data_IF_743472069916
#
_entry.id   IF_743472069916
#
_cell.length_a   1.000
_cell.length_b   1.000
_cell.length_c   1.000
_cell.angle_alpha   90.00
_cell.angle_beta   90.00
_cell.angle_gamma   90.00
#
_symmetry.space_group_name_H-M   'P 1'
#
loop_
_entity.id
_entity.type
_entity.pdbx_description
1 polymer ?
#
# COMPACT_ATOMS: atom_id res chain seq x y z
N UNK A 1 3.21 -13.23 -15.70
CA UNK A 1 2.85 -14.39 -15.18
C UNK A 1 3.09 -13.95 -13.34
N UNK A 2 1.45 -14.27 -13.17
CA UNK A 2 1.41 -14.58 -11.48
C UNK A 2 2.20 -15.75 -10.80
N UNK A 3 2.77 -15.63 -9.61
CA UNK A 3 3.58 -16.58 -9.03
C UNK A 3 2.74 -17.61 -9.06
N UNK A 4 3.17 -18.20 -8.82
CA UNK A 4 2.37 -19.75 -8.35
C UNK A 4 2.08 -20.08 -6.79
N UNK A 5 2.94 -19.19 -6.07
CA UNK A 5 2.12 -18.57 -4.60
C UNK A 5 0.99 -17.49 -4.52
N UNK A 6 1.10 -16.47 -5.48
CA UNK A 6 -0.13 -15.46 -5.61
C UNK A 6 -1.38 -16.91 -5.92
N UNK A 7 -1.63 -17.67 -6.73
CA UNK A 7 -2.54 -17.91 -6.95
C UNK A 7 -3.08 -18.84 -5.85
N UNK A 8 -2.05 -20.06 -5.36
CA UNK A 8 -2.74 -20.70 -4.43
C UNK A 8 -3.20 -19.63 -2.69
N UNK A 9 -2.69 -18.32 -2.86
CA UNK A 9 -3.00 -17.48 -1.94
C UNK A 9 -4.33 -16.81 -2.27
N UNK A 10 -4.73 -16.50 -3.46
CA UNK A 10 -6.25 -15.86 -3.86
C UNK A 10 -6.95 -16.86 -3.67
N UNK A 11 -6.73 -18.44 -3.44
CA UNK A 11 -8.04 -19.02 -3.43
C UNK A 11 -8.43 -18.95 -1.37
N UNK A 12 -7.68 -18.83 -0.48
CA UNK A 12 -7.68 -18.92 0.76
C UNK A 12 -7.53 -17.85 1.59
N UNK A 13 -7.11 -16.60 1.14
CA UNK A 13 -7.53 -15.30 1.17
C UNK A 13 -7.77 -14.07 0.04
N UNK A 14 -9.46 -13.71 0.90
CA UNK A 14 -9.92 -12.49 0.00
C UNK A 14 -9.37 -10.93 0.61
N UNK A 15 -8.96 -10.34 -0.18
CA UNK A 15 -8.49 -8.99 -0.06
C UNK A 15 -10.45 -8.10 0.09
N UNK A 16 -9.80 -7.11 1.28
CA UNK A 16 -10.90 -6.10 1.58
C UNK A 16 -11.94 -5.64 0.26
N UNK A 17 -10.84 -4.84 -0.26
CA UNK A 17 -11.22 -4.05 -1.17
C UNK A 17 -10.02 -4.37 -2.18
N UNK A 18 -10.84 -4.17 -3.02
CA UNK A 18 -10.25 -4.23 -4.77
C UNK A 18 -10.00 -2.87 -6.18
N UNK A 19 -9.39 -2.54 -5.95
CA UNK A 19 -9.25 -1.46 -6.94
C UNK A 19 -8.86 -2.24 -8.54
N UNK A 20 -8.69 -0.72 -9.50
CA UNK A 20 -7.48 -1.28 -10.57
C UNK A 20 -6.29 -0.46 -10.69
N UNK A 21 -6.17 0.77 -9.76
CA UNK A 21 -5.44 1.63 -9.54
C UNK A 21 -5.95 2.59 -8.04
N UNK A 22 -4.55 3.13 -7.92
CA UNK A 22 -4.71 3.73 -6.28
C UNK A 22 -5.74 5.37 -6.95
N UNK A 23 -5.42 5.42 -8.32
CA UNK A 23 -6.89 6.79 -8.42
C UNK A 23 -8.05 6.80 -8.22
N UNK A 24 -8.42 5.27 -7.65
CA UNK A 24 -9.76 5.06 -7.60
C UNK A 24 -10.21 5.50 -6.13
N UNK A 25 -9.22 5.15 -5.65
CA UNK A 25 -9.39 5.83 -3.71
C UNK A 25 -9.39 7.43 -3.63
N UNK A 26 -10.52 8.18 -4.22
CA UNK A 26 -10.96 9.20 -4.16
C UNK A 26 -10.78 10.19 -3.25
N UNK A 27 -10.57 11.44 -3.18
CA UNK A 27 -11.36 12.31 -1.48
C UNK A 27 -11.97 11.50 -1.23
N UNK A 28 -13.31 11.31 -1.85
CA UNK A 28 -14.50 11.01 -0.86
C UNK A 28 -14.16 9.25 -0.31
N UNK A 29 -13.59 8.83 -1.06
CA UNK A 29 -13.86 6.87 -0.79
C UNK A 29 -12.76 7.14 0.49
N UNK A 30 -11.62 8.01 0.62
CA UNK A 30 -11.12 8.07 1.28
C UNK A 30 -11.86 7.99 2.96
N UNK A 31 -12.60 9.53 2.93
CA UNK A 31 -13.42 9.79 3.61
C UNK A 31 -14.42 8.70 3.94
N UNK A 32 -14.94 8.13 3.28
CA UNK A 32 -15.62 6.95 3.51
C UNK A 32 -15.21 5.82 4.05
N UNK A 33 -13.96 5.38 4.09
CA UNK A 33 -12.99 4.73 4.78
C UNK A 33 -13.25 5.20 6.11
N UNK A 34 -12.46 5.84 6.42
CA UNK A 34 -12.67 6.74 7.78
C UNK A 34 -13.94 5.88 8.91
N UNK A 35 -15.11 5.78 8.06
CA UNK A 35 -16.19 5.66 9.08
C UNK A 35 -16.55 4.71 9.52
N UNK A 36 -15.50 3.73 8.94
CA UNK A 36 -15.30 2.03 9.01
C UNK A 36 -13.29 1.51 10.24
N UNK A 37 -13.79 3.43 10.36
CA UNK A 37 -12.23 2.92 11.59
C UNK A 37 -10.74 2.97 10.62
N UNK A 38 -10.82 3.13 9.58
CA UNK A 38 -9.49 3.49 9.01
C UNK A 38 -9.09 4.98 8.94
N UNK A 39 -7.98 4.86 9.57
CA UNK A 39 -6.83 6.21 9.70
C UNK A 39 -5.59 6.19 9.36
N UNK A 40 -5.17 5.01 8.92
CA UNK A 40 -4.07 5.26 8.00
C UNK A 40 -3.72 4.24 6.79
N UNK A 41 -2.67 4.15 6.49
CA UNK A 41 -2.23 3.37 4.64
C UNK A 41 -1.01 3.20 4.85
N UNK A 42 -0.76 1.97 4.46
CA UNK A 42 0.46 1.64 4.11
C UNK A 42 0.37 1.22 3.00
N UNK A 43 1.36 1.98 1.90
CA UNK A 43 0.98 1.91 0.11
C UNK A 43 2.61 1.33 0.10
N UNK A 44 2.10 0.17 -0.68
CA UNK A 44 3.96 -0.71 -2.15
C UNK A 44 3.61 0.26 -3.32
N UNK A 45 5.27 0.14 -3.75
CA UNK A 45 5.48 1.01 -4.74
C UNK A 45 5.51 0.94 -6.04
N UNK A 46 6.09 -0.38 -6.12
CA UNK A 46 5.87 -1.80 -8.07
C UNK A 46 4.67 -1.89 -7.96
N UNK A 47 4.22 -1.78 -9.45
CA UNK A 47 2.73 -1.85 -9.51
C UNK A 47 1.80 -1.06 -8.72
N UNK A 48 2.33 -0.24 -8.26
CA UNK A 48 0.99 0.03 -7.04
C UNK A 48 1.21 2.09 -7.46
N UNK A 49 2.07 2.44 -6.80
CA UNK A 49 2.46 4.05 -6.52
C UNK A 49 3.18 4.67 -8.24
N UNK A 50 3.90 2.89 -8.81
CA UNK A 50 4.73 3.48 -9.76
C UNK A 50 4.03 2.15 -10.88
N UNK A 51 4.86 2.16 -11.89
CA UNK A 51 4.40 0.99 -13.13
C UNK A 51 5.38 0.97 -14.05
N UNK A 52 6.05 -0.59 -14.19
CA UNK A 52 6.93 -0.46 -14.88
C UNK A 52 8.43 -0.06 -15.17
N UNK A 53 8.86 0.14 -12.96
CA UNK A 53 10.18 0.83 -12.72
C UNK A 53 10.07 2.32 -13.57
N UNK A 54 8.58 2.82 -13.20
CA UNK A 54 8.96 4.38 -13.95
C UNK A 54 9.22 5.65 -12.71
N UNK A 55 9.17 6.33 -12.86
CA UNK A 55 9.08 7.55 -11.76
C UNK A 55 6.95 7.65 -11.17
N UNK A 56 7.04 8.16 -10.16
CA UNK A 56 5.57 8.10 -9.61
C UNK A 56 5.40 9.21 -10.74
N UNK A 57 3.81 9.08 -11.57
CA UNK A 57 3.80 10.01 -12.36
C UNK A 57 2.65 11.37 -11.87
N UNK A 58 2.62 12.29 -12.56
CA UNK A 58 1.88 13.15 -11.47
C UNK A 58 0.39 13.07 -11.14
N UNK A 59 -0.51 12.34 -11.51
CA UNK A 59 -1.85 11.71 -11.40
C UNK A 59 -1.35 11.78 -9.74
N UNK A 60 -0.94 10.26 -9.35
CA UNK A 60 -0.60 9.61 -8.47
C UNK A 60 0.08 10.42 -7.74
N UNK A 61 1.27 11.26 -7.61
CA UNK A 61 1.80 12.17 -7.41
C UNK A 61 0.96 13.23 -6.73
N UNK A 62 -0.29 13.89 -7.12
CA UNK A 62 -1.36 14.52 -6.76
C UNK A 62 -1.92 13.71 -5.88
N UNK A 63 -2.36 13.00 -6.23
CA UNK A 63 -3.21 11.67 -5.09
C UNK A 63 -2.11 11.31 -3.49
N UNK A 64 -1.13 11.34 -3.53
CA UNK A 64 -0.34 11.10 -2.45
C UNK A 64 -0.47 12.24 -1.66
N UNK A 65 -0.39 13.33 -2.17
CA UNK A 65 -0.95 14.92 -1.38
C UNK A 65 -2.13 14.90 -0.92
N UNK A 66 -3.13 14.30 -1.72
CA UNK A 66 -4.36 14.81 -1.38
C UNK A 66 -4.78 13.76 -0.12
N UNK A 67 -3.82 12.08 -0.15
CA UNK A 67 -4.64 11.35 0.67
C UNK A 67 -3.48 11.17 2.24
N UNK A 68 -2.63 12.04 1.75
CA UNK A 68 -1.54 12.85 2.88
C UNK A 68 -2.73 13.33 3.67
N UNK A 69 -2.95 14.32 3.68
CA UNK A 69 -4.02 15.64 3.53
C UNK A 69 -4.88 14.95 4.73
N UNK A 70 -5.51 13.58 4.33
CA UNK A 70 -6.55 12.84 4.93
C UNK A 70 -6.27 12.00 6.28
N UNK A 71 -4.96 10.79 5.98
CA UNK A 71 -4.64 9.76 6.19
C UNK A 71 -3.23 9.82 6.84
N UNK A 72 -2.89 8.91 7.82
CA UNK A 72 -1.33 8.59 8.34
C UNK A 72 -0.90 8.12 7.00
N UNK A 73 0.01 7.93 6.53
CA UNK A 73 0.89 7.07 5.43
C UNK A 73 2.38 6.86 5.65
N UNK A 74 2.55 5.54 5.69
CA UNK A 74 3.61 5.18 6.01
C UNK A 74 4.06 4.34 4.27
N UNK A 75 4.86 4.02 3.23
CA UNK A 75 5.47 3.35 2.41
C UNK A 75 6.23 2.40 2.72
N UNK A 76 5.90 1.10 2.12
CA UNK A 76 6.58 -0.25 2.81
C UNK A 76 6.73 -1.01 1.54
N UNK A 77 7.89 -1.16 0.73
CA UNK A 77 8.37 -1.83 -0.01
C UNK A 77 9.38 -3.05 0.24
N UNK A 78 9.37 -4.00 -0.63
CA UNK A 78 10.32 -5.17 -0.98
C UNK A 78 11.60 -4.69 -1.60
N UNK A 79 11.14 -3.84 -2.17
CA UNK A 79 12.43 -3.33 -3.53
C UNK A 79 13.39 -1.78 -2.92
N UNK A 80 14.22 -1.17 -3.77
CA UNK A 80 14.36 0.21 -3.05
C UNK A 80 14.72 0.76 -4.47
N UNK A 81 14.06 1.79 -4.40
CA UNK A 81 14.60 3.24 -5.91
C UNK A 81 15.45 4.66 -4.83
N UNK A 82 16.14 4.62 -4.81
CA UNK A 82 16.61 6.48 -4.37
C UNK A 82 15.81 7.63 -4.69
N UNK A 83 15.17 7.41 -6.50
CA UNK A 83 13.89 8.40 -6.82
C UNK A 83 13.10 8.54 -6.15
N UNK A 84 12.59 7.50 -5.89
CA UNK A 84 11.14 7.17 -4.98
C UNK A 84 11.62 7.49 -3.44
N UNK A 85 12.68 7.05 -2.66
CA UNK A 85 13.00 7.99 -1.63
C UNK A 85 13.03 9.42 -1.46
N UNK A 86 13.75 10.06 -2.47
CA UNK A 86 13.35 11.35 -2.61
C UNK A 86 12.45 11.76 -2.91
N UNK A 87 11.34 11.55 -3.76
CA UNK A 87 9.90 12.32 -3.31
C UNK A 87 9.37 11.81 -1.97
N UNK A 88 9.48 11.15 -1.74
CA UNK A 88 8.95 10.87 -0.37
C UNK A 88 9.35 11.46 0.73
N UNK A 89 10.69 11.51 0.61
CA UNK A 89 11.32 12.35 1.73
C UNK A 89 10.89 13.93 1.67
N UNK A 90 10.88 14.17 0.25
CA UNK A 90 10.29 15.60 -0.13
C UNK A 90 8.90 15.91 0.50
N UNK A 91 7.42 14.75 0.30
CA UNK A 91 6.48 14.46 0.96
C UNK A 91 6.72 14.42 2.46
N UNK A 92 7.56 13.93 2.78
CA UNK A 92 7.64 13.82 4.92
C UNK A 92 6.68 12.37 4.95
N UNK A 93 7.09 11.27 3.94
CA UNK A 93 6.38 10.38 4.43
C UNK A 93 7.49 9.24 4.54
N UNK A 94 7.05 8.55 5.58
CA UNK A 94 7.99 7.38 5.93
C UNK A 94 8.20 6.49 5.08
N UNK A 95 9.32 5.92 5.12
CA UNK A 95 9.52 4.71 3.70
C UNK A 95 10.42 3.82 4.15
N UNK A 96 9.78 2.38 4.26
CA UNK A 96 10.35 1.10 4.95
C UNK A 96 10.99 0.60 3.47
N UNK A 97 12.11 0.94 3.16
CA UNK A 97 12.85 0.12 1.86
C UNK A 97 13.32 -1.59 1.89
N UNK A 98 13.53 -2.54 1.18
CA UNK A 98 13.51 -3.98 1.62
C UNK A 98 13.08 -4.71 2.62
N UNK A 99 11.97 -4.53 2.67
CA UNK A 99 10.94 -5.01 3.43
C UNK A 99 10.61 -6.07 4.13
N UNK A 100 10.97 -6.94 2.57
CA UNK A 100 10.85 -8.37 3.28
C UNK A 100 9.26 -9.23 3.38
N UNK A 101 7.98 -8.53 3.66
CA UNK A 101 6.82 -8.58 3.24
C UNK A 101 6.68 -10.15 2.14
N UNK A 102 5.82 -11.30 3.09
CA UNK A 102 4.68 -11.24 4.32
C UNK A 102 5.25 -10.84 5.72
N UNK A 103 6.79 -10.44 5.95
CA UNK A 103 7.85 -10.52 7.45
C UNK A 103 6.66 -9.22 7.75
N UNK A 104 6.03 -9.62 9.37
CA UNK A 104 5.06 -8.77 9.73
C UNK A 104 6.45 -7.00 10.32
N UNK A 105 7.86 -7.59 10.84
CA UNK A 105 8.36 -6.65 10.81
C UNK A 105 8.61 -4.82 10.44
N UNK A 106 8.40 -5.16 8.93
CA UNK A 106 8.33 -3.25 8.94
C UNK A 106 7.04 -3.31 8.65
N UNK A 107 6.12 -3.42 8.40
CA UNK A 107 4.72 -3.26 8.65
C UNK A 107 4.70 -2.99 10.16
N UNK A 108 4.52 -3.23 10.92
CA UNK A 108 4.16 -3.54 12.58
C UNK A 108 5.50 -1.73 12.77
N UNK A 109 6.69 -1.91 12.16
CA UNK A 109 7.20 -0.34 12.61
C UNK A 109 6.82 0.89 11.65
N UNK A 110 6.50 0.19 10.62
CA UNK A 110 5.60 1.76 9.90
C UNK A 110 4.17 2.47 10.86
N UNK A 111 3.19 1.37 11.09
CA UNK A 111 2.22 1.61 11.79
C UNK A 111 2.57 2.48 13.31
N UNK A 112 3.82 1.61 14.13
CA UNK A 112 4.15 2.55 15.20
C UNK A 112 4.53 4.04 14.75
N UNK A 113 5.15 4.26 13.40
CA UNK A 113 6.21 4.99 13.49
C UNK A 113 5.28 6.52 12.73
N UNK A 114 3.45 5.99 12.04
CA UNK A 114 2.66 6.76 12.21
C UNK A 114 1.23 6.80 13.02
N UNK A 115 1.67 6.44 14.51
CA UNK A 115 0.77 6.13 15.42
C UNK A 115 -0.41 5.25 15.44
N UNK A 116 -0.60 4.40 14.41
CA UNK A 116 -1.93 3.82 13.96
C UNK A 116 -1.97 2.14 14.60
N UNK A 117 -3.30 1.58 14.70
CA UNK A 117 -3.17 0.24 15.09
C UNK A 117 -3.11 -0.01 14.02
N UNK A 118 -3.38 -1.86 13.83
CA UNK A 118 -2.55 -2.59 12.46
C UNK A 118 -4.36 -2.48 12.39
N UNK A 119 -5.60 -3.00 12.93
CA UNK A 119 -6.93 -3.16 12.79
C UNK A 119 -7.27 -1.63 12.02
N UNK A 120 -6.96 -0.21 12.29
CA UNK A 120 -7.42 1.17 11.92
C UNK A 120 -6.74 1.25 11.03
N UNK A 121 -5.58 -0.35 9.97
CA UNK A 121 -4.86 0.16 8.62
C UNK A 121 -5.58 0.04 7.56
N UNK A 122 -5.02 -0.08 6.59
CA UNK A 122 -5.18 -0.28 5.16
C UNK A 122 -4.01 -0.27 4.36
N UNK A 123 -3.66 -1.77 3.76
CA UNK A 123 -2.24 -1.93 2.99
C UNK A 123 -2.75 -2.12 1.66
N UNK A 124 -2.23 -1.21 0.68
CA UNK A 124 -2.57 -1.16 -0.34
C UNK A 124 -1.46 -1.35 -1.36
N UNK A 125 -1.20 -2.56 -2.33
CA UNK A 125 -0.33 -3.09 -2.62
C UNK A 125 -1.23 -4.00 -4.39
N UNK A 126 -0.18 -4.64 -5.29
CA UNK A 126 -0.44 -5.59 -6.09
C UNK A 126 -0.39 -7.36 -5.79
N UNK A 127 0.10 -7.06 -5.01
CA UNK A 127 1.08 -8.70 -4.71
C UNK A 127 0.07 -9.57 -3.60
N UNK A 128 -0.38 -10.51 -4.12
CA UNK A 128 -1.09 -11.44 -2.94
C UNK A 128 -0.27 -11.97 -2.03
N UNK A 129 1.06 -12.21 -2.23
CA UNK A 129 1.54 -12.73 -1.66
C UNK A 129 2.54 -11.38 -0.54
N UNK A 130 2.78 -10.59 -1.16
CA UNK A 130 3.57 -9.80 -0.01
C UNK A 130 2.65 -8.92 0.63
N UNK A 131 1.57 -8.46 -0.50
CA UNK A 131 0.66 -7.48 0.39
C UNK A 131 -0.60 -7.98 0.86
N UNK A 132 -1.42 -8.69 0.23
CA UNK A 132 -2.25 -9.02 0.70
C UNK A 132 -1.93 -10.26 1.98
N UNK A 133 -1.12 -11.14 1.70
CA UNK A 133 -1.11 -12.48 3.07
C UNK A 133 -0.31 -11.24 4.34
N UNK A 134 0.50 -10.12 3.92
CA UNK A 134 1.53 -9.93 4.85
C UNK A 134 0.34 -8.45 5.73
N UNK A 135 -0.85 -8.05 5.18
CA UNK A 135 -1.73 -7.42 5.78
C UNK A 135 -2.25 -8.52 6.30
N UNK A 136 -3.06 -9.52 6.26
CA UNK A 136 -3.69 -10.52 6.76
C UNK A 136 -2.90 -11.12 7.77
N UNK A 137 -1.66 -11.49 7.84
CA UNK A 137 -0.76 -11.83 8.73
C UNK A 137 -0.97 -10.94 10.07
N UNK A 138 -0.90 -9.88 9.32
CA UNK A 138 -0.43 -8.55 10.83
C UNK A 138 -1.79 -7.73 11.20
N UNK A 139 -3.11 -8.66 11.10
CA UNK A 139 -4.21 -7.95 11.04
C UNK A 139 -4.63 -6.73 10.73
N UNK A 140 -3.81 -5.76 9.37
CA UNK A 140 -4.32 -5.14 8.79
C UNK A 140 -5.13 -5.34 7.71
N UNK A 141 -5.99 -4.34 7.34
CA UNK A 141 -7.33 -4.17 6.43
C UNK A 141 -6.66 -4.24 4.60
N UNK A 142 -6.95 -4.71 3.74
CA UNK A 142 -6.10 -5.06 2.35
C UNK A 142 -7.08 -4.16 1.22
N UNK A 143 -6.56 -3.76 0.77
CA UNK A 143 -6.32 -3.51 -0.77
C UNK A 143 -5.67 -3.79 -1.81
N UNK A 144 -6.15 -4.84 -2.74
CA UNK A 144 -6.01 -5.18 -3.90
C UNK A 144 -5.55 -4.42 -5.19
N UNK A 145 -4.77 -3.86 -5.28
CA UNK A 145 -4.39 -3.02 -6.75
C UNK A 145 -4.83 -4.14 -8.32
N UNK A 146 -5.39 -4.39 -9.04
CA UNK A 146 -5.28 -5.36 -10.29
C UNK A 146 -4.14 -4.46 -10.82
N UNK A 147 -3.14 -5.59 -11.54
CA UNK A 147 -2.21 -5.12 -12.50
C UNK A 147 -3.41 -5.09 -13.91
N UNK A 148 -2.84 -3.90 -14.07
CA UNK A 148 -3.58 -3.69 -15.61
C UNK A 148 -3.00 -4.24 -16.74
N UNK A 149 -4.36 -5.29 -17.44
CA UNK A 149 -4.14 -6.17 -18.55
C UNK A 149 -2.77 -5.32 -19.67
N UNK A 150 -1.57 -6.26 -19.78
CA UNK A 150 -0.82 -5.80 -20.63
C UNK A 150 -1.38 -5.54 -22.47
#
# INVERSE_FOLDING_TARGET
>A
MDSIDNIIISLFIKPNIIVNNVLELTSDELDYLKTFGIKGLILDVDETLRYNMKMIDNDTFNWLIMAKSKMNIAVVSNGYDMRIEETLRLLKIPYYKMAFKPSKKYLLQALNTIGIKPEESLIIGDDYLSDILGGYKTNINTCLVRKRGK
#
